data_IF_507648417354
#
_entry.id   IF_507648417354
#
_cell.length_a   1.000
_cell.length_b   1.000
_cell.length_c   1.000
_cell.angle_alpha   90.00
_cell.angle_beta   90.00
_cell.angle_gamma   90.00
#
_symmetry.space_group_name_H-M   'P 1'
#
loop_
_entity.id
_entity.type
_entity.pdbx_description
1 polymer ?
#
# COMPACT_ATOMS: atom_id res chain seq x y z
N UNK A 1 -12.04 25.33 -0.49
CA UNK A 1 -12.16 24.16 -0.44
C UNK A 1 -13.62 23.70 -1.00
N UNK A 2 -14.06 23.25 -1.63
CA UNK A 2 -15.49 22.98 -2.30
C UNK A 2 -16.13 22.32 -1.89
N UNK A 3 -17.48 22.10 -1.20
CA UNK A 3 -18.81 21.38 -0.33
C UNK A 3 -18.38 20.27 -0.57
N UNK A 4 -18.32 19.59 -1.50
CA UNK A 4 -17.75 18.06 -2.76
C UNK A 4 -16.46 18.00 -1.90
N UNK A 5 -15.62 18.19 -2.06
CA UNK A 5 -13.98 17.76 -1.83
C UNK A 5 -14.61 18.16 0.01
N UNK A 6 -14.90 18.77 0.78
CA UNK A 6 -15.00 18.40 2.09
C UNK A 6 -15.91 17.26 2.67
N UNK A 7 -16.66 16.79 1.63
CA UNK A 7 -17.57 15.74 2.21
C UNK A 7 -17.16 14.69 1.45
N UNK A 8 -16.60 14.81 0.43
CA UNK A 8 -15.88 13.70 -0.03
C UNK A 8 -14.20 13.11 1.27
N UNK A 9 -13.64 14.40 1.31
CA UNK A 9 -12.45 13.76 2.40
C UNK A 9 -13.09 13.01 3.50
N UNK A 10 -14.53 13.41 3.83
CA UNK A 10 -14.90 13.17 5.35
C UNK A 10 -15.35 11.94 5.57
N UNK A 11 -15.88 11.95 3.92
CA UNK A 11 -16.75 10.15 3.81
C UNK A 11 -15.33 9.27 3.94
N UNK A 12 -14.28 9.10 3.24
CA UNK A 12 -13.43 8.63 3.00
C UNK A 12 -12.42 7.98 4.34
N UNK A 13 -12.28 9.29 4.93
CA UNK A 13 -11.61 9.10 6.54
C UNK A 13 -12.31 8.55 7.11
N UNK A 14 -13.43 8.43 7.06
CA UNK A 14 -14.11 7.82 8.02
C UNK A 14 -14.76 6.10 7.93
N UNK A 15 -14.71 6.27 6.59
CA UNK A 15 -15.23 4.90 6.38
C UNK A 15 -14.00 4.15 6.50
N UNK A 16 -12.65 4.69 6.06
CA UNK A 16 -11.23 4.01 6.20
C UNK A 16 -10.90 3.97 7.76
N UNK A 17 -11.36 4.79 8.89
CA UNK A 17 -10.93 4.62 10.04
C UNK A 17 -12.16 3.36 10.61
N UNK A 18 -13.25 3.81 10.28
CA UNK A 18 -14.35 2.56 10.54
C UNK A 18 -13.88 1.10 10.08
N UNK A 19 -13.42 1.54 8.90
CA UNK A 19 -12.97 0.03 8.56
C UNK A 19 -11.81 -0.90 9.14
N UNK A 20 -10.70 0.25 9.29
CA UNK A 20 -9.08 -0.24 10.36
C UNK A 20 -9.60 -0.75 11.57
N UNK A 21 -10.80 0.01 12.18
CA UNK A 21 -11.39 -0.58 13.27
C UNK A 21 -11.54 -2.08 13.48
N UNK A 22 -12.81 -2.00 12.40
CA UNK A 22 -13.35 -3.37 12.12
C UNK A 22 -12.53 -4.25 11.83
N UNK A 23 -11.41 -4.21 11.03
CA UNK A 23 -10.28 -4.99 10.36
C UNK A 23 -9.56 -5.21 11.66
N UNK A 24 -9.31 -4.46 12.66
CA UNK A 24 -8.34 -4.62 13.73
C UNK A 24 -8.86 -5.47 15.11
N UNK A 25 -10.33 -5.60 14.88
CA UNK A 25 -10.99 -6.56 16.03
C UNK A 25 -11.77 -7.72 15.30
N UNK A 26 -11.84 -7.88 14.04
CA UNK A 26 -12.29 -9.36 13.46
C UNK A 26 -11.15 -10.14 12.91
N UNK A 27 -10.38 -9.38 12.33
CA UNK A 27 -9.05 -10.35 11.76
C UNK A 27 -7.82 -9.76 12.27
N UNK A 28 -7.35 -11.00 13.45
CA UNK A 28 -6.11 -10.19 14.23
C UNK A 28 -4.97 -10.88 13.28
N UNK A 29 -3.94 -10.36 13.53
CA UNK A 29 -2.80 -10.18 13.20
C UNK A 29 -2.04 -11.40 12.80
N UNK A 30 -2.37 -12.19 11.47
CA UNK A 30 -1.52 -13.55 11.52
C UNK A 30 -0.20 -13.92 11.98
N UNK A 31 0.17 -14.80 12.68
CA UNK A 31 1.27 -15.30 12.91
C UNK A 31 2.76 -15.31 12.01
N UNK A 32 2.49 -15.61 10.86
CA UNK A 32 3.80 -15.73 9.58
C UNK A 32 3.69 -14.30 9.55
N UNK A 33 3.75 -13.14 9.92
CA UNK A 33 4.52 -12.30 9.96
C UNK A 33 5.19 -12.09 10.69
N UNK A 34 5.14 -12.63 12.18
CA UNK A 34 6.18 -12.49 13.26
C UNK A 34 7.67 -12.78 12.65
N UNK A 35 8.40 -11.50 13.65
CA UNK A 35 9.77 -11.35 13.94
C UNK A 35 10.38 -12.36 14.84
N UNK A 36 11.32 -12.93 14.09
CA UNK A 36 12.28 -14.01 14.31
C UNK A 36 12.90 -13.05 16.25
N UNK A 37 12.85 -13.20 17.32
CA UNK A 37 13.14 -12.77 18.04
C UNK A 37 14.54 -13.70 18.98
N UNK A 38 15.33 -13.57 19.07
CA UNK A 38 16.17 -14.26 20.10
C UNK A 38 15.36 -14.50 21.10
N UNK A 39 15.28 -15.67 21.80
CA UNK A 39 14.48 -15.86 22.75
C UNK A 39 13.25 -15.63 23.05
N UNK A 40 12.59 -15.34 22.36
CA UNK A 40 10.91 -15.43 22.20
C UNK A 40 10.45 -16.17 21.12
N UNK A 41 9.14 -16.87 21.35
CA UNK A 41 8.66 -17.60 20.83
C UNK A 41 8.23 -16.81 19.39
N UNK A 42 7.63 -17.35 18.09
CA UNK A 42 7.35 -16.60 16.81
C UNK A 42 5.93 -17.00 17.06
N UNK A 43 5.40 -17.32 17.87
CA UNK A 43 3.73 -17.15 18.34
C UNK A 43 3.17 -16.03 18.96
N UNK A 44 4.05 -15.67 19.59
CA UNK A 44 4.01 -14.49 20.66
C UNK A 44 3.43 -13.30 20.15
N UNK A 45 2.45 -12.40 21.05
CA UNK A 45 1.70 -11.31 20.23
C UNK A 45 3.57 -10.19 20.62
N UNK A 46 4.32 -10.28 21.06
CA UNK A 46 5.42 -9.41 20.49
C UNK A 46 6.35 -9.57 19.51
N UNK A 47 6.44 -11.09 18.95
CA UNK A 47 7.35 -11.20 17.96
C UNK A 47 6.48 -10.82 16.46
N UNK A 48 4.75 -10.87 16.98
CA UNK A 48 3.54 -10.40 15.99
C UNK A 48 3.80 -8.99 15.44
N UNK A 49 3.64 -8.16 16.62
CA UNK A 49 3.49 -6.46 16.68
C UNK A 49 5.50 -6.23 16.22
N UNK A 50 6.34 -6.80 16.62
CA UNK A 50 7.80 -6.65 15.91
C UNK A 50 7.88 -6.86 14.18
N UNK A 51 7.15 -7.54 13.53
CA UNK A 51 6.84 -8.01 12.81
C UNK A 51 6.43 -6.95 11.56
N UNK A 52 5.18 -6.27 12.62
CA UNK A 52 4.12 -5.71 12.02
C UNK A 52 4.49 -4.20 11.83
N UNK A 53 5.86 -3.64 13.12
CA UNK A 53 6.58 -2.57 13.16
C UNK A 53 7.86 -2.97 11.76
N UNK A 54 8.47 -3.66 11.58
CA UNK A 54 9.81 -3.82 10.39
C UNK A 54 9.10 -3.53 9.22
N UNK A 55 7.79 -3.80 8.92
CA UNK A 55 6.68 -3.98 7.99
C UNK A 55 6.74 -2.56 7.59
N UNK A 56 6.24 -1.58 8.67
CA UNK A 56 5.69 -0.39 8.71
C UNK A 56 7.24 0.68 8.43
N UNK A 57 8.33 0.12 8.92
CA UNK A 57 9.54 0.42 8.92
C UNK A 57 10.28 0.78 7.16
N UNK A 58 10.04 -0.86 6.49
CA UNK A 58 10.15 -1.04 5.39
C UNK A 58 9.36 -0.08 4.62
N UNK A 59 8.19 0.14 5.22
CA UNK A 59 7.03 1.03 3.68
C UNK A 59 7.52 2.19 4.02
N UNK A 60 8.06 3.00 5.10
CA UNK A 60 8.65 4.03 5.19
C UNK A 60 9.99 4.84 4.45
N UNK A 61 11.04 3.66 4.63
CA UNK A 61 12.17 3.75 4.13
C UNK A 61 11.74 4.07 2.39
N UNK A 62 10.79 2.92 2.07
CA UNK A 62 10.40 2.64 0.38
C UNK A 62 9.46 3.66 0.29
N UNK A 63 8.88 4.77 1.08
CA UNK A 63 8.26 5.80 0.53
C UNK A 63 8.69 7.17 0.90
N UNK A 64 9.87 7.05 1.45
CA UNK A 64 10.68 7.97 1.74
C UNK A 64 11.17 8.96 -0.22
N UNK A 65 11.15 8.12 -1.49
CA UNK A 65 11.76 8.23 -2.19
C UNK A 65 10.59 7.80 -3.55
N UNK A 66 9.86 8.90 -3.26
CA UNK A 66 8.63 8.47 -4.01
C UNK A 66 8.89 9.16 -5.82
N UNK A 67 8.03 8.96 -6.83
CA UNK A 67 7.73 9.26 -7.95
C UNK A 67 6.84 10.39 -8.05
N UNK A 68 7.27 11.70 -8.74
CA UNK A 68 5.86 12.94 -8.81
C UNK A 68 5.55 12.42 -10.41
N UNK A 69 4.31 12.28 -10.52
CA UNK A 69 3.65 12.29 -11.88
C UNK A 69 3.25 13.99 -12.29
N UNK A 70 2.73 13.72 -13.65
CA UNK A 70 2.46 15.08 -14.34
C UNK A 70 1.55 16.29 -13.36
N UNK A 71 0.50 15.16 -12.87
CA UNK A 71 -0.25 16.17 -12.30
C UNK A 71 -0.51 16.23 -10.92
N UNK A 72 0.71 15.57 -10.22
CA UNK A 72 0.83 15.74 -8.70
C UNK A 72 0.55 14.75 -7.82
N UNK A 73 0.27 13.82 -8.53
CA UNK A 73 0.13 12.38 -7.78
C UNK A 73 1.43 11.64 -7.89
N UNK A 74 1.45 11.12 -6.27
CA UNK A 74 3.22 10.50 -6.02
C UNK A 74 2.68 8.65 -5.95
N UNK A 75 3.92 8.26 -6.47
CA UNK A 75 3.48 6.55 -6.31
C UNK A 75 4.69 6.47 -6.13
N UNK A 76 4.82 5.44 -4.85
CA UNK A 76 6.05 4.54 -4.36
C UNK A 76 6.49 3.45 -4.77
N UNK A 77 7.45 2.57 -4.97
CA UNK A 77 8.11 1.24 -4.76
C UNK A 77 6.92 0.97 -3.20
N UNK A 78 6.97 1.82 -2.17
CA UNK A 78 6.56 1.08 -1.18
C UNK A 78 5.03 0.19 -1.06
N UNK A 79 4.39 -0.31 -2.28
CA UNK A 79 3.16 -0.90 -2.38
C UNK A 79 3.73 -2.07 -2.25
N UNK A 80 4.90 -2.55 -2.80
CA UNK A 80 5.49 -3.50 -2.34
C UNK A 80 5.34 -4.27 -0.90
N UNK A 81 6.36 -3.71 -0.11
CA UNK A 81 6.49 -3.98 0.98
C UNK A 81 5.10 -3.82 2.00
N UNK A 82 4.01 -3.30 1.43
CA UNK A 82 3.18 -2.82 2.08
C UNK A 82 2.01 -4.22 1.39
N UNK A 83 1.92 -4.51 0.42
CA UNK A 83 1.33 -5.63 -0.47
C UNK A 83 1.65 -7.04 1.05
N UNK A 84 3.06 -7.51 0.53
CA UNK A 84 4.06 -8.05 1.37
C UNK A 84 3.47 -8.71 2.90
N UNK A 85 3.25 -7.49 3.71
CA UNK A 85 2.85 -7.20 5.14
C UNK A 85 1.34 -7.08 5.06
N UNK A 86 0.68 -7.32 3.97
CA UNK A 86 -0.94 -7.63 3.57
C UNK A 86 -1.41 -9.12 3.49
N UNK A 87 -0.04 -9.73 3.05
CA UNK A 87 -0.26 -11.54 3.02
C UNK A 87 0.17 -12.25 3.65
N UNK A 88 1.12 -11.57 4.55
CA UNK A 88 1.59 -12.23 5.64
C UNK A 88 0.59 -12.27 7.07
N UNK A 89 0.25 -10.57 7.19
CA UNK A 89 -0.61 -10.52 8.65
C UNK A 89 -2.06 -10.19 7.93
N UNK A 90 -2.53 -10.15 6.89
CA UNK A 90 -4.39 -10.01 6.62
C UNK A 90 -4.60 -8.24 6.39
N UNK A 91 -5.94 -8.34 6.98
CA UNK A 91 -6.38 -7.28 6.58
C UNK A 91 -5.96 -6.13 7.88
N UNK A 92 -5.96 -6.31 9.17
CA UNK A 92 -5.75 -5.20 9.88
C UNK A 92 -4.34 -4.58 9.64
N UNK A 93 -3.42 -5.72 9.67
CA UNK A 93 -2.11 -5.32 9.53
C UNK A 93 -1.54 -4.34 8.33
N UNK A 94 -2.84 -5.02 6.81
CA UNK A 94 -2.48 -4.17 5.54
C UNK A 94 -2.83 -2.48 5.81
N UNK A 95 -4.06 -2.61 6.68
CA UNK A 95 -4.24 -1.22 7.10
C UNK A 95 -2.94 -0.24 8.32
N UNK A 96 -2.75 -1.00 8.55
CA UNK A 96 -1.80 -0.09 9.72
C UNK A 96 -0.32 -0.28 9.00
N UNK A 97 0.15 -0.82 8.21
CA UNK A 97 1.08 -0.86 7.32
C UNK A 97 1.06 0.36 6.14
N UNK A 98 -0.20 0.37 5.59
CA UNK A 98 -0.65 1.29 4.84
C UNK A 98 -1.00 2.71 5.48
N UNK A 99 -1.37 3.06 6.60
CA UNK A 99 -1.44 3.95 7.69
C UNK A 99 -0.49 4.73 7.93
N UNK A 100 0.62 3.63 8.86
CA UNK A 100 1.58 4.13 9.41
C UNK A 100 3.16 4.37 8.50
N UNK A 101 3.24 3.14 6.97
CA UNK A 101 3.92 3.17 6.61
C UNK A 101 3.99 4.13 5.50
N UNK A 102 3.21 4.70 5.27
CA UNK A 102 3.01 5.92 4.24
C UNK A 102 3.20 7.48 4.48
N UNK A 103 3.46 7.66 5.69
CA UNK A 103 4.23 9.05 6.27
C UNK A 103 4.82 9.99 5.62
N UNK A 104 4.74 10.72 5.28
CA UNK A 104 6.10 11.69 4.73
C UNK A 104 6.97 12.52 5.83
N UNK A 105 7.82 12.53 5.57
CA UNK A 105 8.72 13.67 6.35
C UNK A 105 8.21 15.41 6.17
N UNK A 106 7.14 15.84 5.24
CA UNK A 106 6.50 16.79 4.94
C UNK A 106 5.67 16.97 5.98
N UNK A 107 4.59 15.76 6.10
CA UNK A 107 3.62 16.00 7.00
C UNK A 107 3.76 16.40 8.65
N UNK A 108 5.50 15.28 9.06
CA UNK A 108 5.59 15.90 10.34
C UNK A 108 6.28 17.34 10.28
N UNK A 109 6.83 18.08 9.25
CA UNK A 109 6.91 19.31 9.23
C UNK A 109 5.92 20.66 8.96
N UNK A 110 4.67 19.54 9.17
CA UNK A 110 3.44 20.65 8.82
C UNK A 110 2.99 21.28 7.41
N UNK A 111 4.56 20.49 6.82
CA UNK A 111 4.05 21.32 4.67
C UNK A 111 2.74 21.17 4.29
N UNK A 112 2.19 19.85 4.62
CA UNK A 112 0.85 19.71 4.16
C UNK A 112 -0.17 19.58 5.31
N UNK A 113 -1.02 20.20 4.47
CA UNK A 113 -2.09 20.53 5.49
C UNK A 113 -3.08 19.29 6.33
N UNK A 114 -3.30 18.88 7.37
CA UNK A 114 -3.70 18.49 8.32
C UNK A 114 -4.79 17.41 7.66
N UNK A 115 -5.64 17.37 6.73
CA UNK A 115 -6.79 16.79 5.83
C UNK A 115 -6.64 16.51 5.24
N UNK A 116 -4.99 16.92 4.04
CA UNK A 116 -4.62 16.05 2.81
C UNK A 116 -3.91 15.32 3.95
N UNK A 117 -3.02 15.38 4.49
CA UNK A 117 -2.78 14.04 5.10
C UNK A 117 -3.54 12.58 5.71
N UNK A 118 -4.80 12.94 6.36
CA UNK A 118 -5.81 12.42 6.53
C UNK A 118 -6.37 11.40 5.48
N UNK A 119 -6.98 12.08 4.54
CA UNK A 119 -7.13 12.15 3.02
C UNK A 119 -6.24 10.59 2.15
N UNK A 120 -4.59 11.22 2.27
CA UNK A 120 -4.14 10.54 1.81
C UNK A 120 -3.63 9.25 1.88
N UNK A 121 -3.72 8.98 3.69
CA UNK A 121 -3.56 8.12 4.56
C UNK A 121 -4.91 6.84 4.60
N UNK A 122 -6.01 7.42 4.41
CA UNK A 122 -7.07 6.62 4.69
C UNK A 122 -7.62 6.34 2.88
N UNK A 123 -7.25 7.38 1.86
CA UNK A 123 -6.88 6.67 0.37
C UNK A 123 -6.32 5.12 0.58
N UNK A 124 -4.89 5.02 1.30
CA UNK A 124 -3.80 4.07 0.94
C UNK A 124 -5.00 2.72 1.74
N UNK A 125 -5.07 3.07 3.44
CA UNK A 125 -5.74 2.39 3.59
C UNK A 125 -6.32 1.65 3.82
N UNK A 126 -7.57 2.39 3.25
CA UNK A 126 -8.86 1.59 2.75
C UNK A 126 -8.92 0.57 1.70
N UNK A 127 -8.03 0.96 0.54
CA UNK A 127 -7.96 -0.21 -0.30
C UNK A 127 -6.94 -1.73 0.09
N UNK A 128 -6.06 -1.13 1.04
CA UNK A 128 -5.06 -2.26 1.74
C UNK A 128 -6.32 -3.16 2.37
N UNK A 129 -7.10 -2.69 3.49
CA UNK A 129 -7.90 -3.41 4.47
C UNK A 129 -8.59 -4.07 3.33
N UNK A 130 -9.50 -3.77 2.16
CA UNK A 130 -10.21 -4.33 1.36
C UNK A 130 -9.85 -5.24 0.88
N UNK A 131 -8.54 -5.03 0.14
CA UNK A 131 -7.57 -6.02 -0.50
C UNK A 131 -7.01 -7.28 0.77
N UNK A 132 -7.07 -6.98 1.42
CA UNK A 132 -6.42 -8.21 3.20
C UNK A 132 -7.80 -8.92 3.21
N UNK A 133 -8.86 -8.13 3.23
CA UNK A 133 -10.45 -9.29 3.16
C UNK A 133 -10.65 -9.95 1.76
N UNK A 134 -10.47 -9.21 0.93
CA UNK A 134 -10.33 -10.09 -0.59
C UNK A 134 -9.69 -11.16 -0.31
N UNK A 135 -8.48 -11.59 -0.01
CA UNK A 135 -7.40 -12.26 0.43
C UNK A 135 -7.52 -13.52 1.10
N UNK A 136 -8.31 -12.91 2.15
CA UNK A 136 -8.68 -13.86 3.37
C UNK A 136 -9.96 -14.73 2.75
N UNK A 137 -11.22 -13.70 2.34
CA UNK A 137 -12.39 -14.79 1.69
C UNK A 137 -12.09 -15.24 0.07
N UNK A 138 -11.18 -15.13 -0.44
CA UNK A 138 -10.76 -16.24 -1.84
C UNK A 138 -10.56 -17.42 -1.45
N UNK A 139 -11.33 -18.79 -2.26
CA UNK A 139 -10.57 -19.84 -2.02
C UNK A 139 -9.54 -20.14 -2.30
N UNK A 140 -8.85 -21.15 -2.01
CA UNK A 140 -7.59 -22.00 -2.75
C UNK A 140 -7.06 -22.09 -1.38
N UNK A 141 -6.96 -21.43 -0.30
CA UNK A 141 -5.85 -20.65 1.17
C UNK A 141 -4.90 -22.36 1.31
N UNK A 142 -5.31 -23.40 0.97
CA UNK A 142 -4.19 -24.44 0.78
C UNK A 142 -4.31 -25.10 0.31
N UNK A 143 -4.28 -24.80 -1.37
CA UNK A 143 -4.60 -25.03 -2.69
C UNK A 143 -2.79 -25.58 -3.05
N UNK A 144 -2.13 -24.75 -2.37
CA UNK A 144 -0.56 -24.80 -2.77
C UNK A 144 -0.50 -23.54 -3.17
N UNK A 145 1.31 -23.05 -3.66
CA UNK A 145 1.67 -22.12 -4.36
C UNK A 145 1.15 -21.28 -5.07
N UNK A 146 1.03 -21.52 -6.11
CA UNK A 146 -0.03 -21.21 -7.28
C UNK A 146 -1.38 -20.83 -7.26
N UNK A 147 -1.78 -21.58 -6.01
CA UNK A 147 -3.39 -20.86 -5.92
C UNK A 147 -3.16 -19.79 -4.92
N UNK A 148 -1.68 -19.47 -3.86
CA UNK A 148 -1.85 -18.71 -3.07
C UNK A 148 -1.28 -17.30 -3.89
N UNK A 149 -0.65 -17.70 -5.11
CA UNK A 149 -0.10 -16.47 -5.66
C UNK A 149 -1.15 -16.17 -6.64
N UNK A 150 -2.06 -16.85 -7.41
CA UNK A 150 -3.27 -16.05 -7.76
C UNK A 150 -4.30 -15.53 -7.24
N UNK A 151 -4.40 -15.84 -5.08
CA UNK A 151 -4.75 -14.91 -4.75
C UNK A 151 -4.48 -13.52 -4.42
N UNK A 152 -3.27 -13.94 -4.14
CA UNK A 152 -2.58 -12.46 -3.93
C UNK A 152 -2.31 -11.59 -5.22
N UNK A 153 -2.30 -12.08 -6.58
CA UNK A 153 -2.48 -10.89 -7.48
C UNK A 153 -4.10 -10.56 -7.51
N UNK A 154 -5.17 -11.07 -7.47
CA UNK A 154 -6.36 -11.04 -7.36
C UNK A 154 -6.12 -9.69 -6.14
N UNK A 155 -5.93 -9.74 -5.18
CA UNK A 155 -6.21 -8.97 -4.22
C UNK A 155 -5.27 -7.81 -4.34
N UNK A 156 -4.23 -7.84 -4.92
CA UNK A 156 -3.19 -6.62 -5.79
C UNK A 156 -3.81 -5.89 -6.46
N UNK A 157 -4.74 -6.62 -7.34
CA UNK A 157 -5.34 -5.82 -8.44
C UNK A 157 -6.78 -5.14 -7.77
N UNK A 158 -7.39 -5.71 -7.02
CA UNK A 158 -8.33 -4.74 -6.02
C UNK A 158 -7.59 -3.83 -5.03
N UNK A 159 -6.62 -4.27 -4.51
CA UNK A 159 -5.97 -2.69 -3.84
C UNK A 159 -5.91 -1.84 -5.09
N UNK A 160 -5.03 -2.05 -6.03
CA UNK A 160 -4.50 -1.47 -7.16
C UNK A 160 -5.86 -0.44 -7.53
N UNK A 161 -6.96 -1.30 -8.43
CA UNK A 161 -8.08 -0.82 -8.80
C UNK A 161 -9.00 0.56 -7.35
N UNK A 162 -8.53 -0.02 -6.21
CA UNK A 162 -9.75 0.59 -5.50
C UNK A 162 -8.76 2.50 -5.32
N UNK A 163 -7.89 2.18 -5.12
CA UNK A 163 -6.50 3.10 -4.84
C UNK A 163 -6.51 4.28 -6.03
N UNK A 164 -6.31 4.28 -7.29
CA UNK A 164 -6.54 4.89 -8.26
C UNK A 164 -7.51 5.67 -8.36
N UNK A 165 -8.76 4.54 -7.85
CA UNK A 165 -10.27 5.36 -8.12
C UNK A 165 -9.95 6.30 -6.93
N UNK A 166 -9.81 5.94 -5.76
CA UNK A 166 -9.96 6.97 -4.78
C UNK A 166 -9.05 8.06 -4.94
N UNK A 167 -8.20 8.29 -5.50
CA UNK A 167 -6.50 8.21 -5.71
C UNK A 167 -7.09 10.04 -6.45
N UNK A 168 -7.75 9.30 -7.72
CA UNK A 168 -8.02 10.30 -9.01
C UNK A 168 -9.37 10.65 -8.56
N UNK A 169 -10.30 10.25 -8.17
CA UNK A 169 -11.27 10.97 -7.33
C UNK A 169 -11.13 12.33 -6.35
N UNK A 170 -10.01 12.30 -5.61
CA UNK A 170 -9.57 13.22 -5.02
C UNK A 170 -8.96 13.93 -5.61
N UNK A 171 -7.78 14.14 -6.98
CA UNK A 171 -7.61 14.50 -7.68
C UNK A 171 -8.66 15.53 -8.36
N UNK A 172 -9.37 14.89 -8.81
CA UNK A 172 -10.35 15.64 -10.03
C UNK A 172 -11.60 16.19 -9.33
N UNK A 173 -11.69 16.46 -7.98
CA UNK A 173 -12.53 17.49 -6.92
C UNK A 173 -11.66 18.36 -6.69
N UNK A 174 -10.42 18.23 -6.60
CA UNK A 174 -9.01 18.94 -6.20
C UNK A 174 -9.02 19.93 -7.45
N UNK A 175 -8.68 19.57 -8.83
CA UNK A 175 -8.53 20.49 -9.77
C UNK A 175 -10.04 20.58 -10.65
N UNK A 176 -10.78 20.41 -9.96
CA UNK A 176 -12.37 20.59 -11.02
C UNK A 176 -11.86 20.37 -12.24
N UNK A 177 -11.20 18.86 -12.64
CA UNK A 177 -11.62 18.02 -13.84
C UNK A 177 -12.22 16.98 -13.76
N UNK A 178 -12.65 16.07 -14.73
CA UNK A 178 -13.14 15.25 -15.01
C UNK A 178 -12.48 13.99 -14.93
N UNK A 179 -12.83 13.23 -13.49
CA UNK A 179 -12.81 11.79 -12.99
C UNK A 179 -12.21 11.23 -14.04
N UNK A 180 -12.84 10.66 -15.39
CA UNK A 180 -12.46 10.23 -16.64
C UNK A 180 -10.96 10.50 -16.96
N UNK A 181 -10.81 11.80 -16.72
CA UNK A 181 -9.40 12.29 -17.66
C UNK A 181 -8.53 12.36 -16.70
N UNK A 182 -8.42 12.50 -15.10
CA UNK A 182 -7.54 12.43 -14.32
C UNK A 182 -6.91 10.47 -14.67
N UNK A 183 -8.16 9.82 -14.24
CA UNK A 183 -7.84 8.45 -14.43
C UNK A 183 -7.22 7.85 -15.33
N UNK A 184 -7.64 8.23 -16.82
CA UNK A 184 -7.36 7.26 -17.91
C UNK A 184 -5.93 8.45 -18.23
N UNK A 185 -5.57 9.77 -18.16
CA UNK A 185 -4.23 10.24 -18.00
C UNK A 185 -3.09 9.89 -17.39
N UNK A 186 -3.67 9.41 -16.20
CA UNK A 186 -2.68 9.21 -15.38
C UNK A 186 -2.11 7.45 -14.84
N UNK A 187 -3.29 6.56 -14.99
CA UNK A 187 -3.41 5.38 -14.95
C UNK A 187 -2.66 4.52 -16.17
N UNK A 188 -2.98 4.56 -17.42
CA UNK A 188 -2.38 3.83 -18.24
C UNK A 188 -0.65 3.83 -18.41
N UNK A 189 -0.02 4.68 -17.88
CA UNK A 189 1.84 4.82 -17.81
C UNK A 189 2.28 4.36 -16.73
N UNK A 190 0.75 4.06 -15.55
CA UNK A 190 1.34 3.43 -13.94
C UNK A 190 0.82 2.18 -13.75
N UNK A 191 -0.35 1.58 -14.79
CA UNK A 191 -0.86 0.29 -14.57
C UNK A 191 -0.07 -1.22 -14.31
N UNK A 192 0.66 -1.29 -15.28
CA UNK A 192 1.88 -1.92 -15.26
C UNK A 192 2.76 -1.83 -14.46
N UNK A 193 3.22 -0.78 -14.42
CA UNK A 193 4.18 -0.78 -13.04
C UNK A 193 3.49 -0.86 -11.65
N UNK A 194 2.63 -0.55 -11.28
CA UNK A 194 1.83 -0.75 -10.02
C UNK A 194 1.37 -2.21 -10.02
N UNK A 195 1.13 -2.77 -10.92
CA UNK A 195 0.36 -4.47 -11.28
C UNK A 195 1.66 -5.32 -11.19
N UNK A 196 2.77 -4.88 -11.36
CA UNK A 196 4.29 -5.37 -11.48
C UNK A 196 4.67 -5.73 -9.84
N UNK A 197 3.85 -4.91 -8.93
CA UNK A 197 4.48 -4.71 -7.66
C UNK A 197 4.02 -6.01 -6.68
N UNK A 198 2.88 -5.82 -7.45
CA UNK A 198 1.85 -7.55 -6.50
C UNK A 198 2.82 -8.75 -6.49
N UNK A 199 3.82 -9.60 -7.39
CA UNK A 199 4.30 -10.77 -7.83
C UNK A 199 5.40 -10.21 -6.55
N UNK A 200 6.06 -9.14 -6.45
CA UNK A 200 7.38 -8.59 -6.23
C UNK A 200 7.17 -8.76 -4.22
N UNK A 201 5.92 -7.97 -4.02
CA UNK A 201 4.89 -8.34 -2.64
C UNK A 201 4.84 -9.90 -2.18
N UNK A 202 4.70 -10.27 -3.42
CA UNK A 202 4.16 -11.83 -2.62
C UNK A 202 5.55 -12.28 -2.82
N UNK A 203 6.41 -12.37 -3.67
CA UNK A 203 7.96 -13.12 -3.42
C UNK A 203 8.42 -12.60 -2.35
N UNK A 204 8.24 -10.86 -1.72
CA UNK A 204 9.20 -10.59 -0.24
C UNK A 204 8.41 -11.35 0.93
N UNK A 205 7.02 -11.50 0.45
CA UNK A 205 6.40 -12.48 1.88
C UNK A 205 6.89 -13.94 1.57
N UNK A 206 7.20 -14.39 0.58
CA UNK A 206 7.96 -15.82 0.67
C UNK A 206 9.03 -16.10 1.56
N UNK A 207 9.83 -14.87 0.70
CA UNK A 207 11.25 -15.01 1.14
C UNK A 207 11.42 -14.70 2.48
N UNK A 208 10.62 -13.60 3.17
CA UNK A 208 10.46 -13.36 4.57
C UNK A 208 10.45 -14.54 5.35
N UNK A 209 9.08 -15.62 5.52
CA UNK A 209 8.61 -16.70 5.94
C UNK A 209 10.29 -17.65 5.67
N UNK A 210 10.76 -17.61 4.86
CA UNK A 210 12.55 -18.44 4.54
C UNK A 210 13.50 -17.65 5.47
N UNK A 211 13.51 -16.23 5.18
CA UNK A 211 14.53 -15.62 6.03
C UNK A 211 14.39 -14.29 5.94
N UNK A 212 13.72 -13.72 7.00
CA UNK A 212 13.54 -12.26 6.93
C UNK A 212 14.32 -11.25 6.13
N UNK A 213 15.78 -11.42 6.67
CA UNK A 213 16.50 -10.28 5.87
C UNK A 213 16.56 -10.59 4.39
N UNK A 214 16.36 -11.11 4.05
CA UNK A 214 16.40 -11.35 2.19
C UNK A 214 15.13 -10.78 1.52
N UNK A 215 14.26 -10.11 2.38
CA UNK A 215 13.60 -9.21 1.87
C UNK A 215 14.22 -8.18 1.59
N UNK A 216 14.93 -7.33 2.10
CA UNK A 216 16.44 -6.39 1.99
C UNK A 216 16.66 -6.23 0.63
N UNK A 217 16.60 -7.41 0.19
CA UNK A 217 17.23 -7.52 -0.85
C UNK A 217 16.96 -7.04 -2.53
N UNK A 218 15.38 -6.63 -2.25
CA UNK A 218 14.52 -6.22 -3.01
C UNK A 218 14.33 -4.62 -2.82
N UNK A 219 15.46 -4.09 -2.26
CA UNK A 219 15.58 -2.82 -1.58
C UNK A 219 16.29 -1.99 -3.57
N UNK A 220 17.42 -3.01 -3.87
CA UNK A 220 17.60 -3.37 -5.02
C UNK A 220 17.19 -2.94 -6.21
N UNK A 221 15.83 -3.52 -6.78
CA UNK A 221 15.45 -3.61 -7.93
C UNK A 221 14.07 -2.62 -7.51
N UNK A 222 13.34 -2.66 -6.28
CA UNK A 222 12.70 -1.41 -5.72
C UNK A 222 13.04 -0.45 -6.23
N UNK A 223 14.07 0.10 -6.16
CA UNK A 223 15.50 1.31 -6.32
C UNK A 223 15.84 1.53 -8.12
N UNK A 224 15.89 0.36 -8.61
CA UNK A 224 16.08 0.47 -9.98
C UNK A 224 14.68 0.81 -10.96
N UNK A 225 13.73 0.10 -10.50
CA UNK A 225 11.86 0.50 -10.55
C UNK A 225 11.80 2.12 -10.63
N UNK A 226 11.73 2.39 -9.55
CA UNK A 226 12.12 3.72 -9.51
C UNK A 226 12.51 4.69 -10.44
N UNK A 227 14.04 4.47 -10.47
CA UNK A 227 14.72 5.42 -11.23
C UNK A 227 14.13 5.17 -12.82
N UNK A 228 14.17 3.81 -13.34
CA UNK A 228 13.24 3.88 -14.58
C UNK A 228 11.98 4.42 -14.51
N UNK A 229 11.43 4.52 -13.96
CA UNK A 229 10.35 5.36 -13.74
C UNK A 229 10.31 6.90 -13.86
N UNK A 230 11.06 7.35 -13.15
CA UNK A 230 11.58 8.77 -13.51
C UNK A 230 11.97 9.08 -14.10
N UNK A 231 12.71 8.47 -14.68
CA UNK A 231 13.44 8.81 -16.07
C UNK A 231 12.05 8.68 -17.76
N UNK A 232 11.05 7.82 -17.31
CA UNK A 232 10.10 8.07 -18.26
C UNK A 232 9.54 9.10 -17.95
N UNK A 233 8.89 9.72 -16.92
CA UNK A 233 8.53 10.82 -16.52
C UNK A 233 9.24 12.18 -17.13
N UNK A 234 10.47 12.09 -16.84
CA UNK A 234 11.62 13.11 -17.05
C UNK A 234 11.62 13.03 -19.19
N UNK A 235 11.26 12.14 -19.37
CA UNK A 235 11.38 11.96 -20.73
C UNK A 235 10.10 12.62 -21.44
N UNK A 236 8.89 12.67 -20.56
CA UNK A 236 7.21 12.58 -21.16
C UNK A 236 7.25 14.36 -20.87
N UNK A 237 8.00 14.84 -20.34
CA UNK A 237 7.91 15.96 -19.86
C UNK A 237 8.78 16.99 -21.07
N UNK A 238 9.60 16.20 -21.56
CA UNK A 238 10.68 17.09 -22.75
C UNK A 238 10.22 17.02 -24.24
N UNK A 239 9.00 16.36 -24.58
CA UNK A 239 8.19 15.99 -25.87
C UNK A 239 6.73 16.98 -25.77
#
# INVERSE_FOLDING_TARGET
MSRSLKSYIAGVVTVSAMALLVATLVYPASPAIAFPLPGVGTSTGVATLAGVGFWILLTLVSWALPVKLPFGTHVGVATAPMLAAMYLGGPAVAGWVAMLGTTERRELRGEIPWYGSLANHAGIALPAIVAGVVLQVLPGATAGTLAEFVRAMIASAVFWILNVTLAGSLLALRTNQSLRVVIIGDSRGMALNSLALGPIGWLMSVLYIFQWWTTLLFALPLYTTRQAAARFVEMREMF
#
